data_IF_842968985825
#
_entry.id   IF_842968985825
#
_cell.length_a   1.000
_cell.length_b   1.000
_cell.length_c   1.000
_cell.angle_alpha   90.00
_cell.angle_beta   90.00
_cell.angle_gamma   90.00
#
_symmetry.space_group_name_H-M   'P 1'
#
loop_
_entity.id
_entity.type
_entity.pdbx_description
1 polymer ?
#
# COMPACT_ATOMS: atom_id res chain seq x y z
N UNK A 1 4.82 10.28 13.98
CA UNK A 1 4.58 10.14 13.16
C UNK A 1 3.19 10.43 12.65
N UNK A 2 2.65 11.21 11.88
CA UNK A 2 1.17 11.30 11.04
C UNK A 2 1.36 10.42 9.64
N UNK A 3 0.96 9.66 9.62
CA UNK A 3 0.21 8.32 8.75
C UNK A 3 -0.85 8.23 7.81
N UNK A 4 -0.85 8.25 6.71
CA UNK A 4 -2.07 8.03 5.84
C UNK A 4 -1.91 6.17 5.59
N UNK A 5 -2.52 5.94 6.01
CA UNK A 5 -2.76 4.81 5.75
C UNK A 5 -3.87 4.09 4.88
N UNK A 6 -3.75 3.29 3.41
CA UNK A 6 -4.69 2.95 2.61
C UNK A 6 -4.71 1.56 2.74
N UNK A 7 -6.19 0.96 3.07
CA UNK A 7 -6.21 -0.50 3.66
C UNK A 7 -6.80 -1.29 1.98
N UNK A 8 -6.23 -2.39 2.09
CA UNK A 8 -6.96 -3.56 1.33
C UNK A 8 -8.56 -3.96 0.63
N UNK A 9 -8.51 -4.47 -0.07
CA UNK A 9 -10.05 -4.99 -0.38
C UNK A 9 -10.95 -5.18 0.55
N UNK A 10 -10.40 -6.18 1.65
CA UNK A 10 -10.76 -6.73 2.84
C UNK A 10 -10.94 -6.26 4.10
N UNK A 11 -10.06 -5.15 3.84
CA UNK A 11 -9.21 -3.94 5.05
C UNK A 11 -10.64 -2.96 5.57
N UNK A 12 -10.37 -2.72 6.48
CA UNK A 12 -11.11 -1.00 6.98
C UNK A 12 -10.03 -0.27 7.79
N UNK A 13 -11.02 0.90 7.68
CA UNK A 13 -10.12 2.17 8.64
C UNK A 13 -9.81 1.40 10.09
N UNK A 14 -10.73 0.35 10.74
CA UNK A 14 -10.34 -0.42 12.49
C UNK A 14 -9.31 -1.32 12.08
N UNK A 15 -9.14 -2.11 10.88
CA UNK A 15 -8.63 -3.22 10.21
C UNK A 15 -6.89 -3.42 11.56
N UNK A 16 -6.65 -4.63 11.85
CA UNK A 16 -5.45 -5.43 12.37
C UNK A 16 -4.08 -3.89 12.25
N UNK A 17 -3.95 -3.78 10.88
CA UNK A 17 -2.97 -2.68 10.51
C UNK A 17 -2.69 -0.85 11.12
N UNK A 18 -4.28 -0.68 11.06
CA UNK A 18 -4.40 0.92 11.26
C UNK A 18 -4.89 0.48 12.60
N UNK A 19 -5.43 -0.42 13.29
CA UNK A 19 -4.82 -0.19 14.83
C UNK A 19 -3.78 -0.64 15.22
N UNK A 20 -2.74 -1.05 14.56
CA UNK A 20 -1.75 -1.51 15.41
C UNK A 20 -0.90 -0.06 15.14
N UNK A 21 -1.00 0.46 13.70
CA UNK A 21 -0.11 1.80 14.21
C UNK A 21 -0.30 2.88 14.94
N UNK A 22 -1.70 3.24 15.52
CA UNK A 22 -2.54 3.73 16.40
C UNK A 22 -1.82 3.33 17.76
N UNK A 23 -1.53 2.28 18.05
CA UNK A 23 -1.63 1.51 19.80
C UNK A 23 -0.35 1.66 19.62
N UNK A 24 0.95 1.49 18.20
CA UNK A 24 2.09 2.52 18.69
C UNK A 24 2.64 3.72 18.69
N UNK A 25 1.58 4.37 18.52
CA UNK A 25 1.41 5.74 18.80
C UNK A 25 1.81 6.76 17.66
N UNK A 26 1.41 5.98 16.92
CA UNK A 26 1.06 7.12 15.75
C UNK A 26 -0.33 7.98 15.35
N UNK A 27 0.09 9.33 14.63
CA UNK A 27 -1.39 9.82 14.32
C UNK A 27 -2.08 9.35 13.08
N UNK A 28 -3.02 8.92 12.97
CA UNK A 28 -3.17 7.50 11.21
C UNK A 28 -4.35 7.78 11.08
N UNK A 29 -4.20 8.41 9.78
CA UNK A 29 -5.74 9.00 9.00
C UNK A 29 -5.74 7.70 7.94
N UNK A 30 -7.03 7.13 8.62
CA UNK A 30 -7.11 5.91 7.74
C UNK A 30 -9.22 5.95 7.05
N UNK A 31 -8.98 6.47 5.82
CA UNK A 31 -10.59 6.68 5.38
C UNK A 31 -10.94 5.42 5.21
N UNK A 32 -12.11 5.37 5.35
CA UNK A 32 -12.99 4.36 4.29
C UNK A 32 -12.65 4.53 2.65
N UNK A 33 -12.13 3.13 2.16
CA UNK A 33 -11.78 3.58 0.58
C UNK A 33 -12.83 3.30 -0.29
N UNK A 34 -14.19 2.89 0.55
CA UNK A 34 -15.44 2.18 -0.40
C UNK A 34 -15.05 1.64 -1.66
N UNK A 35 -14.85 0.21 -1.21
CA UNK A 35 -14.26 -1.05 -1.98
C UNK A 35 -15.47 -1.97 -2.81
N UNK A 36 -16.49 -1.77 -2.73
CA UNK A 36 -17.53 -2.41 -3.19
C UNK A 36 -17.80 -2.57 -4.83
N UNK A 37 -17.61 -1.33 -5.42
CA UNK A 37 -17.27 -1.50 -6.94
C UNK A 37 -16.05 -1.71 -7.69
N UNK A 38 -15.07 -1.75 -6.45
CA UNK A 38 -13.71 -2.66 -7.09
C UNK A 38 -14.00 -4.05 -6.93
N UNK A 39 -14.74 -4.49 -6.20
CA UNK A 39 -14.79 -5.43 -5.60
C UNK A 39 -15.72 -6.42 -6.88
N UNK A 40 -16.36 -5.73 -7.36
CA UNK A 40 -17.65 -5.98 -8.40
C UNK A 40 -16.83 -6.70 -9.65
N UNK A 41 -15.99 -5.25 -9.74
CA UNK A 41 -15.21 -5.70 -10.90
C UNK A 41 -14.35 -6.60 -11.17
N UNK A 42 -13.61 -7.31 -9.99
CA UNK A 42 -12.59 -7.73 -9.66
C UNK A 42 -13.46 -9.45 -10.25
N UNK A 43 -14.48 -10.08 -9.33
CA UNK A 43 -15.32 -10.92 -9.69
C UNK A 43 -15.82 -10.80 -10.96
N UNK A 44 -15.70 -9.87 -11.95
CA UNK A 44 -16.20 -9.68 -13.25
C UNK A 44 -14.99 -10.35 -14.12
N UNK A 45 -13.77 -9.72 -13.67
CA UNK A 45 -12.36 -10.19 -14.36
C UNK A 45 -12.26 -11.43 -13.92
N UNK A 46 -12.13 -11.43 -12.58
CA UNK A 46 -11.92 -13.30 -12.48
C UNK A 46 -12.95 -14.31 -13.28
N UNK A 47 -13.87 -13.91 -13.59
CA UNK A 47 -14.94 -14.52 -14.11
C UNK A 47 -14.70 -14.58 -15.92
N UNK A 48 -13.84 -13.77 -16.06
CA UNK A 48 -13.42 -13.41 -17.54
C UNK A 48 -12.04 -14.31 -18.10
N UNK A 49 -11.41 -15.21 -16.99
CA UNK A 49 -10.51 -15.55 -17.00
C UNK A 49 -8.92 -15.43 -16.77
N UNK A 50 -9.10 -13.70 -15.81
CA UNK A 50 -7.86 -12.60 -15.62
C UNK A 50 -7.48 -12.63 -16.80
N UNK A 51 -7.85 -11.79 -17.92
CA UNK A 51 -7.22 -11.31 -18.85
C UNK A 51 -5.93 -10.38 -18.57
N UNK A 52 -4.96 -10.41 -19.19
CA UNK A 52 -3.82 -9.42 -18.73
C UNK A 52 -4.00 -8.13 -18.69
N UNK A 53 -5.35 -7.60 -19.51
CA UNK A 53 -5.29 -6.16 -19.08
C UNK A 53 -5.60 -5.32 -18.03
N UNK A 54 -5.37 -4.76 -17.63
CA UNK A 54 -5.36 -3.98 -15.63
C UNK A 54 -6.62 -3.65 -15.94
N UNK A 55 -7.11 -3.70 -14.95
CA UNK A 55 -9.22 -3.12 -14.13
C UNK A 55 -8.61 -1.76 -14.91
N UNK A 56 -10.32 -1.51 -15.56
CA UNK A 56 -10.00 -0.33 -15.93
C UNK A 56 -10.23 1.16 -14.69
N UNK A 57 -9.96 2.41 -15.12
CA UNK A 57 -9.60 3.52 -13.90
C UNK A 57 -10.39 3.39 -13.13
N UNK A 58 -12.48 2.98 -13.86
CA UNK A 58 -13.19 3.76 -13.64
C UNK A 58 -13.52 2.75 -12.40
N UNK A 59 -12.85 1.85 -11.98
CA UNK A 59 -13.31 0.56 -11.10
C UNK A 59 -12.86 1.10 -9.73
N UNK A 60 -11.81 1.97 -9.65
CA UNK A 60 -11.15 2.76 -8.40
C UNK A 60 -11.35 3.93 -8.09
N UNK A 61 -12.09 4.47 -8.94
CA UNK A 61 -12.04 6.37 -9.03
C UNK A 61 -12.91 6.95 -7.61
N UNK A 62 -13.87 6.37 -6.85
CA UNK A 62 -14.58 6.33 -5.51
C UNK A 62 -13.23 6.54 -4.42
N UNK A 63 -12.84 5.09 -4.63
CA UNK A 63 -11.07 5.30 -3.50
C UNK A 63 -10.07 6.38 -3.79
N UNK A 64 -9.65 6.30 -5.17
CA UNK A 64 -8.85 7.15 -5.68
C UNK A 64 -9.46 8.52 -4.68
N UNK A 65 -10.18 9.16 -4.86
CA UNK A 65 -10.93 10.46 -4.57
C UNK A 65 -10.65 10.14 -3.41
N UNK A 66 -11.55 9.36 -2.24
CA UNK A 66 -11.41 9.32 -1.19
C UNK A 66 -9.61 9.34 -0.74
N UNK A 67 -8.84 8.64 -1.15
CA UNK A 67 -7.60 8.99 -1.10
C UNK A 67 -7.04 10.08 -0.99
N UNK A 68 -7.18 11.00 -2.35
CA UNK A 68 -6.96 11.97 -2.33
C UNK A 68 -7.17 13.25 -1.76
N UNK A 69 -8.52 12.98 -1.07
CA UNK A 69 -9.35 13.74 -0.21
C UNK A 69 -8.04 13.69 1.40
N UNK A 70 -8.05 12.74 1.47
CA UNK A 70 -7.03 12.26 2.79
C UNK A 70 -6.32 12.68 3.00
N UNK A 71 -5.06 12.59 1.87
CA UNK A 71 -3.62 13.31 1.13
C UNK A 71 -3.82 14.55 1.75
N UNK A 72 -4.85 15.20 1.41
CA UNK A 72 -4.51 17.17 1.55
C UNK A 72 -4.67 17.42 2.90
N UNK A 73 -4.87 16.27 3.67
CA UNK A 73 -4.40 16.53 5.22
C UNK A 73 -3.17 17.14 5.51
N UNK A 74 -2.72 18.23 6.01
CA UNK A 74 -1.13 19.09 6.25
C UNK A 74 -0.45 17.78 7.26
N UNK A 75 1.03 17.92 6.72
CA UNK A 75 1.78 17.39 7.87
C UNK A 75 1.98 15.83 7.98
N UNK A 76 1.53 15.10 6.52
CA UNK A 76 1.80 13.53 6.45
C UNK A 76 3.01 13.31 6.13
N UNK A 77 3.49 12.59 7.47
CA UNK A 77 4.99 12.09 6.81
C UNK A 77 5.37 11.28 6.14
N UNK A 78 4.51 10.36 6.33
CA UNK A 78 4.42 9.06 5.47
C UNK A 78 2.87 8.64 4.80
N UNK A 79 3.03 7.58 3.58
CA UNK A 79 1.67 7.21 3.19
C UNK A 79 2.33 5.34 3.48
N UNK A 80 1.08 4.82 4.07
CA UNK A 80 1.22 3.15 4.02
C UNK A 80 0.01 2.39 3.35
N UNK A 81 0.14 1.55 2.39
CA UNK A 81 -0.04 0.80 1.57
C UNK A 81 -0.37 -0.45 1.33
N UNK A 82 -1.65 -0.98 1.84
CA UNK A 82 -1.68 -2.48 2.00
C UNK A 82 -2.55 -2.79 0.77
N UNK A 83 -1.90 -4.23 -0.06
CA UNK A 83 -2.66 -4.85 -1.20
C UNK A 83 -3.44 -3.45 -1.95
N UNK A 84 -4.36 -3.52 -2.49
CA UNK A 84 -5.08 -2.55 -3.29
C UNK A 84 -5.02 -1.31 -2.81
N UNK A 85 -4.55 -1.02 -1.70
CA UNK A 85 -4.47 0.31 -1.07
C UNK A 85 -2.85 0.48 -1.28
N UNK A 86 -2.25 -0.06 -1.48
CA UNK A 86 -1.42 -0.28 -2.29
C UNK A 86 -0.83 0.12 -3.67
N UNK A 87 -1.96 -0.11 -3.98
CA UNK A 87 -2.08 0.41 -5.51
C UNK A 87 -2.36 1.32 -5.76
N UNK A 88 -3.55 1.84 -4.71
CA UNK A 88 -3.80 3.02 -4.73
C UNK A 88 -2.87 3.91 -4.30
N UNK A 89 -2.11 3.49 -3.36
CA UNK A 89 -0.37 4.79 -3.03
C UNK A 89 0.12 5.00 -3.92
N UNK A 90 0.48 3.81 -5.03
CA UNK A 90 1.50 3.79 -5.87
C UNK A 90 0.74 4.77 -7.21
N UNK A 91 -0.60 4.78 -7.09
CA UNK A 91 -1.36 5.81 -8.28
C UNK A 91 -0.95 6.76 -7.76
N UNK A 92 -1.27 7.19 -6.41
CA UNK A 92 -0.74 8.79 -6.00
C UNK A 92 0.56 9.27 -6.32
N UNK A 93 1.51 8.57 -6.31
CA UNK A 93 2.73 9.03 -6.91
C UNK A 93 2.61 9.04 -7.88
N UNK A 94 2.25 7.79 -9.07
CA UNK A 94 2.46 8.22 -10.41
C UNK A 94 1.31 9.34 -11.15
N UNK A 95 0.28 10.27 -10.15
CA UNK A 95 -0.30 11.13 -10.75
C UNK A 95 0.49 12.20 -10.02
N UNK A 96 1.97 12.50 -9.63
CA UNK A 96 2.12 13.42 -8.52
C UNK A 96 1.69 14.32 -7.75
N UNK A 97 0.97 13.54 -6.97
CA UNK A 97 0.58 14.09 -5.51
C UNK A 97 0.94 13.50 -4.95
N UNK A 98 2.07 12.40 -4.83
CA UNK A 98 3.18 12.23 -3.59
C UNK A 98 4.02 11.53 -3.90
N UNK A 99 5.11 11.94 -3.24
CA UNK A 99 6.66 11.79 -3.07
C UNK A 99 7.52 11.73 -1.89
N UNK A 100 6.87 11.70 -1.12
CA UNK A 100 7.23 11.23 0.09
C UNK A 100 7.42 10.11 0.11
N UNK A 101 7.97 9.31 1.90
CA UNK A 101 8.70 8.17 1.87
C UNK A 101 7.12 7.22 2.01
N UNK A 102 7.16 6.16 1.53
CA UNK A 102 5.88 4.84 0.78
C UNK A 102 6.53 3.54 1.75
N UNK A 103 5.22 3.27 2.72
CA UNK A 103 5.49 1.87 2.98
C UNK A 103 3.99 1.38 2.23
N UNK A 104 4.84 -0.05 1.68
CA UNK A 104 4.11 -1.43 1.04
C UNK A 104 3.97 -2.74 1.26
N UNK A 105 2.90 -3.09 1.43
CA UNK A 105 2.43 -4.00 2.49
C UNK A 105 1.80 -5.16 1.22
N UNK A 106 2.63 -5.88 0.62
CA UNK A 106 1.87 -6.71 -0.33
C UNK A 106 1.19 -5.92 -1.64
N UNK A 107 1.90 -5.13 -2.19
CA UNK A 107 1.18 -4.16 -2.81
C UNK A 107 0.73 -4.54 -4.19
N UNK A 108 -0.94 -4.76 -4.71
CA UNK A 108 -1.73 -5.13 -6.04
C UNK A 108 -0.93 -4.08 -7.22
N UNK A 109 -0.64 -2.91 -6.90
CA UNK A 109 0.15 -2.11 -7.96
C UNK A 109 0.50 -2.39 -9.66
N UNK A 110 1.34 -3.54 -9.66
CA UNK A 110 1.16 -3.93 -11.41
C UNK A 110 0.02 -4.56 -11.74
N UNK A 111 -0.83 -5.83 -10.76
CA UNK A 111 -1.30 -6.41 -11.36
C UNK A 111 -3.17 -5.49 -11.52
N UNK A 112 -3.48 -4.81 -10.54
CA UNK A 112 -4.41 -4.14 -10.96
C UNK A 112 -4.34 -2.55 -11.85
N UNK A 113 -3.43 -2.00 -11.58
CA UNK A 113 -2.96 -0.88 -12.08
C UNK A 113 -2.10 -0.96 -13.18
N UNK A 114 -1.18 -1.52 -13.34
CA UNK A 114 -0.45 -1.73 -14.21
C UNK A 114 0.74 -0.78 -14.04
N UNK A 115 1.20 -0.67 -12.78
CA UNK A 115 2.30 0.26 -12.49
C UNK A 115 3.48 -0.73 -11.64
N UNK A 116 4.54 -0.42 -12.38
CA UNK A 116 5.43 -1.16 -12.36
C UNK A 116 6.45 -0.43 -11.59
N UNK A 117 6.89 0.85 -10.87
CA UNK A 117 7.84 1.38 -10.91
C UNK A 117 7.29 2.70 -9.51
N UNK A 118 7.51 3.42 -8.58
CA UNK A 118 7.53 4.10 -8.13
C UNK A 118 8.68 5.65 -8.30
N UNK A 119 8.47 7.20 -8.01
CA UNK A 119 9.33 7.94 -7.55
C UNK A 119 8.73 8.33 -6.58
N UNK A 120 9.72 8.36 -5.72
CA UNK A 120 9.62 8.91 -3.74
C UNK A 120 10.74 9.06 -2.97
N UNK A 121 10.63 9.49 -2.32
CA UNK A 121 11.89 10.10 -1.44
C UNK A 121 12.38 8.59 -0.98
N UNK A 122 11.62 7.76 0.10
CA UNK A 122 12.13 6.40 0.18
C UNK A 122 11.35 5.60 0.38
N UNK A 123 11.39 4.33 0.11
CA UNK A 123 10.69 3.09 -0.27
C UNK A 123 10.62 2.17 0.48
N UNK A 124 10.22 1.56 1.34
CA UNK A 124 9.95 -0.09 1.99
C UNK A 124 8.77 -0.75 1.37
N UNK A 125 8.91 -2.23 1.31
CA UNK A 125 7.98 -3.23 1.34
C UNK A 125 8.61 -4.29 1.52
N UNK A 126 6.97 -4.28 2.16
CA UNK A 126 7.29 -5.87 3.47
C UNK A 126 5.97 -6.80 2.73
N UNK A 127 6.75 -7.95 2.00
CA UNK A 127 6.04 -8.87 1.44
C UNK A 127 6.46 -10.34 1.94
N UNK A 128 4.99 -10.92 1.88
CA UNK A 128 5.25 -12.82 2.54
C UNK A 128 5.43 -13.51 1.61
N UNK A 129 6.70 -14.43 1.71
CA UNK A 129 6.89 -15.49 0.69
C UNK A 129 5.75 -16.25 0.40
N UNK A 130 4.81 -16.59 1.60
CA UNK A 130 3.50 -16.98 0.76
C UNK A 130 2.24 -16.83 0.65
N UNK A 131 2.63 -16.04 -0.18
CA UNK A 131 1.55 -15.02 -0.84
C UNK A 131 0.67 -15.31 -1.88
N UNK A 132 -0.30 -15.92 -1.87
CA UNK A 132 -1.02 -16.35 -2.93
C UNK A 132 -2.13 -15.23 -3.79
N UNK A 133 -2.04 -14.17 -3.68
CA UNK A 133 -2.49 -13.32 -3.58
C UNK A 133 -2.33 -12.43 -4.54
N UNK A 134 -0.72 -12.02 -4.28
CA UNK A 134 -0.13 -10.78 -4.88
C UNK A 134 1.41 -11.70 -5.07
N UNK A 135 1.83 -11.82 -6.23
CA UNK A 135 2.68 -12.47 -6.72
C UNK A 135 4.38 -11.65 -6.04
N UNK A 136 5.16 -11.98 -5.71
CA UNK A 136 6.41 -11.85 -4.59
C UNK A 136 7.20 -10.98 -6.01
N UNK A 137 7.36 -11.61 -6.66
CA UNK A 137 8.22 -11.38 -7.73
C UNK A 137 7.42 -9.29 -8.29
N UNK A 138 6.28 -9.82 -8.12
CA UNK A 138 6.20 -7.64 -8.38
C UNK A 138 6.82 -6.86 -7.40
N UNK A 139 6.42 -7.41 -6.11
CA UNK A 139 7.23 -6.07 -5.09
C UNK A 139 8.91 -6.60 -5.24
N UNK A 140 9.37 -7.91 -5.98
CA UNK A 140 11.05 -7.52 -5.87
C UNK A 140 11.28 -7.23 -7.15
N UNK A 141 10.54 -7.04 -8.07
CA UNK A 141 10.75 -5.98 -9.28
C UNK A 141 10.65 -4.80 -9.22
N UNK A 142 9.52 -4.14 -8.79
CA UNK A 142 9.29 -2.83 -7.69
C UNK A 142 10.22 -2.09 -7.27
N UNK A 143 11.05 -3.09 -6.52
CA UNK A 143 12.07 -2.07 -5.28
C UNK A 143 13.31 -2.50 -5.66
N UNK A 144 13.62 -2.93 -7.49
CA UNK A 144 14.64 -2.95 -8.23
C UNK A 144 14.78 -2.13 -8.92
N UNK A 145 13.17 -1.33 -9.92
CA UNK A 145 12.63 -0.77 -10.58
C UNK A 145 12.54 1.05 -9.96
N UNK A 146 12.03 0.70 -8.46
CA UNK A 146 11.86 1.94 -8.08
C UNK A 146 12.71 3.23 -8.50
N UNK A 147 12.29 4.59 -8.94
CA UNK A 147 13.41 5.56 -8.60
C UNK A 147 13.71 6.16 -6.93
N UNK A 148 14.01 5.08 -5.92
CA UNK A 148 14.09 5.45 -4.49
C UNK A 148 15.32 4.70 -3.78
N UNK A 149 15.31 5.11 -3.11
CA UNK A 149 15.90 4.36 -2.20
C UNK A 149 15.20 2.88 -1.20
N UNK A 150 15.08 2.02 -2.06
CA UNK A 150 14.60 1.10 -1.93
C UNK A 150 15.20 0.20 -0.92
N UNK A 151 13.72 -0.54 -0.17
CA UNK A 151 14.17 -1.71 1.01
C UNK A 151 13.08 -2.68 0.98
N UNK A 152 13.44 -3.72 0.98
CA UNK A 152 12.32 -4.78 0.22
C UNK A 152 12.56 -5.91 1.36
N UNK A 153 12.01 -6.63 2.26
CA UNK A 153 12.02 -7.42 3.35
C UNK A 153 10.73 -8.21 3.10
N UNK A 154 11.12 -9.53 2.71
CA UNK A 154 10.38 -10.59 2.89
C UNK A 154 10.59 -11.43 4.06
N UNK A 155 9.08 -11.82 4.08
CA UNK A 155 9.09 -12.02 5.54
C UNK A 155 8.68 -14.18 5.63
N UNK A 156 8.32 -14.63 6.44
CA UNK A 156 7.73 -16.08 6.19
C UNK A 156 6.14 -15.70 6.75
N UNK A 157 5.45 -15.36 6.07
CA UNK A 157 4.00 -14.83 5.93
C UNK A 157 3.28 -14.93 4.63
N UNK A 158 1.57 -15.17 4.97
CA UNK A 158 0.74 -14.83 3.54
C UNK A 158 0.34 -13.69 3.27
N UNK A 159 -0.53 -13.13 2.39
CA UNK A 159 -0.70 -11.90 1.98
C UNK A 159 -1.12 -10.99 2.91
N UNK A 160 -1.52 -11.45 3.85
CA UNK A 160 -2.19 -10.31 5.48
C UNK A 160 -0.92 -9.96 6.31
N UNK A 161 0.10 -10.52 6.32
CA UNK A 161 1.18 -10.39 6.72
C UNK A 161 0.97 -9.84 8.56
N UNK A 162 0.01 -10.84 8.94
CA UNK A 162 -0.81 -10.73 10.15
C UNK A 162 0.67 -11.07 11.53
N UNK A 163 1.52 -12.48 11.15
CA UNK A 163 2.24 -12.26 12.00
C UNK A 163 3.48 -11.44 12.34
N UNK A 164 3.82 -10.97 11.01
CA UNK A 164 4.66 -9.92 10.88
C UNK A 164 4.14 -8.31 10.91
N UNK A 165 2.64 -8.30 11.17
CA UNK A 165 2.17 -7.04 11.87
C UNK A 165 2.59 -7.56 13.11
N UNK A 166 2.07 -8.41 13.87
CA UNK A 166 2.27 -8.43 15.38
C UNK A 166 3.69 -8.78 16.11
N UNK A 167 4.73 -8.97 15.18
CA UNK A 167 6.07 -9.04 15.56
C UNK A 167 6.65 -7.27 15.11
N UNK A 168 5.99 -6.43 14.94
CA UNK A 168 6.41 -5.26 14.66
C UNK A 168 7.23 -4.91 13.87
N UNK A 169 7.12 -5.60 12.36
CA UNK A 169 8.43 -5.12 11.36
C UNK A 169 7.85 -4.01 10.51
N UNK A 170 6.36 -3.94 10.33
CA UNK A 170 5.90 -2.52 9.82
C UNK A 170 6.48 -1.06 10.39
N UNK A 171 6.43 -0.98 12.00
CA UNK A 171 7.47 -0.17 12.90
C UNK A 171 8.54 -0.04 12.37
N UNK A 172 9.60 -1.28 12.68
CA UNK A 172 10.87 -0.87 11.85
C UNK A 172 11.07 -0.42 10.48
N UNK A 173 10.27 -1.02 9.42
CA UNK A 173 10.13 -0.34 8.46
C UNK A 173 10.10 1.08 8.23
N UNK A 174 9.13 1.49 8.87
CA UNK A 174 8.75 3.26 9.00
C UNK A 174 9.67 3.79 9.96
N UNK A 175 10.19 3.50 11.09
CA UNK A 175 11.84 3.70 11.59
C UNK A 175 12.89 4.08 10.12
N UNK A 176 12.90 2.78 9.43
CA UNK A 176 13.93 3.21 8.48
C UNK A 176 13.51 4.49 7.16
N UNK A 177 12.15 4.32 6.62
CA UNK A 177 11.77 5.65 5.97
C UNK A 177 12.06 6.77 6.65
N UNK A 178 11.38 6.96 8.12
CA UNK A 178 11.25 8.59 8.31
C UNK A 178 11.90 8.18 9.89
N UNK A 179 13.72 8.36 9.48
CA UNK A 179 14.30 8.39 10.77
C UNK A 179 13.85 9.58 11.36
N UNK A 180 14.08 9.26 13.00
CA UNK A 180 14.29 10.59 13.98
C UNK A 180 14.86 11.55 13.38
N UNK A 181 14.90 12.66 13.71
CA UNK A 181 15.27 14.13 13.60
C UNK A 181 16.56 14.26 13.91
N UNK A 182 17.71 14.01 13.96
CA UNK A 182 18.97 13.83 14.90
C UNK A 182 18.98 15.61 15.55
N UNK A 183 19.25 15.65 17.13
CA UNK A 183 19.20 16.93 17.65
C UNK A 183 20.23 17.79 17.06
#
# INVERSE_FOLDING_TARGET
MKLLFLHGLEGSPRGQKPSWLRDAGHDVIAPDLDTYDVRSHLETWFAAGRPEVTMPPAAWSIPLATAQAALSTPGIDAVVGSSFGGGLAMELVRLGLWRGPLLLLAPAGRKLFGITTVEVSRLAILHGRHDDVVPLEDSVALARDAHADATLRIVDDDHRLTASVAAGLMGELLTVLVPPMRP
#
